data_IF_118688446886
#
_entry.id   IF_118688446886
#
_cell.length_a   1.000
_cell.length_b   1.000
_cell.length_c   1.000
_cell.angle_alpha   90.00
_cell.angle_beta   90.00
_cell.angle_gamma   90.00
#
_symmetry.space_group_name_H-M   'P 1'
#
loop_
_entity.id
_entity.type
_entity.pdbx_description
1 polymer ?
#
# COMPACT_ATOMS: atom_id res chain seq x y z
N UNK A 1 -13.08 -25.30 23.09
CA UNK A 1 -11.74 -26.11 22.84
C UNK A 1 -11.09 -24.34 23.03
N UNK A 2 -10.00 -24.83 23.61
CA UNK A 2 -8.57 -23.62 24.38
C UNK A 2 -7.54 -23.48 22.96
N UNK A 3 -7.59 -22.40 22.39
CA UNK A 3 -6.66 -22.41 20.92
C UNK A 3 -5.16 -22.35 21.48
N UNK A 4 -4.46 -22.88 21.31
CA UNK A 4 -3.00 -23.16 21.35
C UNK A 4 -2.20 -22.04 21.47
N UNK A 5 -1.48 -21.35 22.56
CA UNK A 5 -0.75 -20.30 22.28
C UNK A 5 0.02 -20.00 20.85
N UNK A 6 0.33 -18.61 20.54
CA UNK A 6 0.63 -18.36 19.54
C UNK A 6 -0.01 -18.86 17.89
N UNK A 7 -1.29 -19.44 17.93
CA UNK A 7 -1.90 -20.23 16.18
C UNK A 7 -2.81 -19.36 16.05
N UNK A 8 -2.57 -18.04 15.37
CA UNK A 8 -3.72 -16.99 14.58
C UNK A 8 -4.79 -17.48 13.35
N UNK A 9 -4.27 -18.48 13.12
CA UNK A 9 -4.84 -19.27 11.98
C UNK A 9 -5.92 -20.38 12.79
N UNK A 10 -6.01 -20.47 13.95
CA UNK A 10 -6.95 -21.69 14.31
C UNK A 10 -7.97 -20.42 14.69
N UNK A 11 -8.08 -19.20 15.17
CA UNK A 11 -8.94 -18.21 15.63
C UNK A 11 -9.26 -17.06 14.54
N UNK A 12 -9.03 -17.71 13.10
CA UNK A 12 -9.37 -16.73 11.27
C UNK A 12 -10.59 -16.30 11.66
N UNK A 13 -11.82 -16.64 12.11
CA UNK A 13 -13.57 -16.48 12.24
C UNK A 13 -13.36 -15.54 13.46
N UNK A 14 -12.57 -15.91 14.35
CA UNK A 14 -12.91 -14.06 15.35
C UNK A 14 -12.18 -13.41 14.76
N UNK A 15 -10.80 -13.52 14.28
CA UNK A 15 -9.93 -12.40 13.90
C UNK A 15 -10.95 -11.16 12.79
N UNK A 16 -11.28 -12.43 11.51
CA UNK A 16 -12.02 -11.92 11.15
C UNK A 16 -13.71 -10.72 11.05
N UNK A 17 -14.36 -11.48 12.00
CA UNK A 17 -14.84 -10.04 12.93
C UNK A 17 -14.29 -9.43 13.80
N UNK A 18 -13.74 -9.44 14.50
CA UNK A 18 -12.58 -7.92 14.97
C UNK A 18 -12.40 -7.39 13.75
N UNK A 19 -11.81 -7.47 12.72
CA UNK A 19 -11.20 -6.80 11.94
C UNK A 19 -12.76 -5.73 11.31
N UNK A 20 -13.76 -6.64 11.08
CA UNK A 20 -15.12 -5.88 10.78
C UNK A 20 -15.70 -5.23 11.81
N UNK A 21 -15.81 -5.22 12.73
CA UNK A 21 -16.17 -4.39 14.07
C UNK A 21 -15.40 -3.12 14.12
N UNK A 22 -13.73 -3.59 13.71
CA UNK A 22 -12.75 -2.57 13.78
C UNK A 22 -13.37 -1.07 12.96
N UNK A 23 -13.30 -1.86 11.75
CA UNK A 23 -13.98 -1.35 10.25
C UNK A 23 -15.03 0.00 10.92
N UNK A 24 -16.57 -0.98 11.51
CA UNK A 24 -17.57 0.16 11.69
C UNK A 24 -17.26 1.41 12.99
N UNK A 25 -16.16 0.72 13.72
CA UNK A 25 -15.70 1.64 15.48
C UNK A 25 -14.75 2.61 14.55
N UNK A 26 -14.00 2.53 13.52
CA UNK A 26 -13.27 3.52 12.80
C UNK A 26 -14.05 4.79 12.32
N UNK A 27 -15.29 4.36 11.36
CA UNK A 27 -16.08 5.01 10.59
C UNK A 27 -17.06 5.92 11.87
N UNK A 28 -17.47 5.49 12.48
CA UNK A 28 -18.70 5.36 13.85
C UNK A 28 -17.80 6.39 14.36
N UNK A 29 -16.43 6.19 15.26
CA UNK A 29 -16.13 6.75 16.15
C UNK A 29 -14.51 7.57 16.13
N UNK A 30 -14.54 8.16 14.67
CA UNK A 30 -13.72 9.12 13.98
C UNK A 30 -13.70 10.14 15.06
N UNK A 31 -14.41 11.04 15.11
CA UNK A 31 -14.68 12.14 15.82
C UNK A 31 -15.06 12.16 17.25
N UNK A 32 -15.15 10.82 17.89
CA UNK A 32 -15.25 11.05 19.44
C UNK A 32 -15.25 9.56 19.67
N UNK A 33 -13.87 8.90 20.00
CA UNK A 33 -13.39 7.79 20.25
C UNK A 33 -13.88 6.99 21.65
N UNK A 34 -14.19 8.07 22.69
CA UNK A 34 -14.57 7.25 24.09
C UNK A 34 -16.00 6.86 24.01
N UNK A 35 -17.16 7.09 22.74
CA UNK A 35 -18.33 6.56 22.65
C UNK A 35 -18.44 5.12 22.34
N UNK A 36 -17.37 4.51 21.89
CA UNK A 36 -16.97 2.83 21.28
C UNK A 36 -17.81 2.06 22.03
N UNK A 37 -18.30 1.88 23.46
CA UNK A 37 -18.61 0.92 24.15
C UNK A 37 -20.40 1.44 23.69
N UNK A 38 -20.88 2.43 23.61
CA UNK A 38 -22.16 3.09 23.33
C UNK A 38 -22.48 2.36 21.97
N UNK A 39 -21.54 2.11 20.97
CA UNK A 39 -21.75 1.83 19.46
C UNK A 39 -21.78 0.01 19.38
N UNK A 40 -21.13 -0.28 20.16
CA UNK A 40 -20.50 -1.84 19.96
C UNK A 40 -22.26 -2.71 19.63
N UNK A 41 -23.37 -2.62 19.63
CA UNK A 41 -24.46 -2.95 20.30
C UNK A 41 -24.82 -2.59 18.64
N UNK A 42 -24.44 -1.68 17.89
CA UNK A 42 -24.77 -1.37 16.84
C UNK A 42 -23.68 -2.01 15.83
N UNK A 43 -22.45 -2.32 15.85
CA UNK A 43 -21.71 -2.64 15.41
C UNK A 43 -21.82 -4.13 14.95
N UNK A 44 -22.31 -4.97 16.50
CA UNK A 44 -22.94 -6.35 16.51
C UNK A 44 -24.00 -6.53 15.83
N UNK A 45 -25.00 -5.59 15.23
CA UNK A 45 -26.46 -6.06 14.76
C UNK A 45 -26.04 -5.63 13.50
N UNK A 46 -25.17 -4.95 12.89
CA UNK A 46 -24.73 -4.50 11.60
C UNK A 46 -23.96 -5.77 11.00
N UNK A 47 -23.26 -6.35 11.75
CA UNK A 47 -22.49 -7.34 11.56
C UNK A 47 -23.74 -8.75 11.07
N UNK A 48 -24.42 -8.58 12.18
CA UNK A 48 -25.22 -10.35 11.99
C UNK A 48 -26.53 -9.88 10.99
N UNK A 49 -26.49 -8.33 10.61
CA UNK A 49 -27.74 -8.33 9.78
C UNK A 49 -27.01 -8.42 7.95
N UNK A 50 -25.73 -8.38 7.99
CA UNK A 50 -25.30 -8.40 6.91
C UNK A 50 -25.29 -9.99 5.88
N UNK A 51 -25.24 -9.98 4.33
CA UNK A 51 -25.21 -11.07 3.79
C UNK A 51 -24.05 -11.18 3.89
N UNK A 52 -23.16 -12.60 4.69
CA UNK A 52 -22.18 -13.13 3.93
C UNK A 52 -21.84 -13.64 2.48
N UNK A 53 -20.33 -13.36 1.82
CA UNK A 53 -20.15 -13.62 0.69
C UNK A 53 -20.07 -15.46 0.00
N UNK A 54 -20.28 -16.02 1.37
CA UNK A 54 -19.87 -17.65 1.82
C UNK A 54 -21.27 -18.23 1.46
N UNK A 55 -22.26 -18.08 2.48
CA UNK A 55 -23.35 -18.56 3.41
C UNK A 55 -24.58 -17.94 2.25
N UNK A 56 -24.43 -16.87 1.37
CA UNK A 56 -25.60 -15.60 0.94
C UNK A 56 -26.22 -15.42 2.03
N UNK A 57 -26.28 -16.05 3.13
CA UNK A 57 -27.18 -15.15 4.07
C UNK A 57 -26.25 -14.22 5.39
N UNK A 58 -27.22 -14.13 6.08
CA UNK A 58 -27.20 -13.44 7.30
C UNK A 58 -27.09 -14.01 8.77
N UNK A 59 -26.11 -14.03 9.70
CA UNK A 59 -26.27 -14.58 11.01
C UNK A 59 -27.52 -14.79 11.56
N UNK A 60 -28.16 -13.17 11.42
CA UNK A 60 -29.73 -13.00 12.13
C UNK A 60 -30.70 -14.19 10.95
N UNK A 61 -30.48 -14.50 9.44
CA UNK A 61 -31.08 -15.38 8.91
C UNK A 61 -31.25 -16.47 9.29
N UNK A 62 -30.28 -16.73 9.32
CA UNK A 62 -30.00 -18.46 9.79
C UNK A 62 -29.74 -18.96 11.23
N UNK A 63 -29.85 -17.90 12.03
CA UNK A 63 -31.02 -18.62 13.66
C UNK A 63 -31.91 -18.13 13.44
N UNK A 64 -32.72 -16.64 13.12
CA UNK A 64 -33.60 -16.89 13.63
C UNK A 64 -34.85 -16.65 12.25
N UNK A 65 -34.38 -17.38 11.16
CA UNK A 65 -35.17 -17.39 9.82
C UNK A 65 -35.88 -16.13 9.57
N UNK A 66 -35.55 -14.80 10.18
CA UNK A 66 -35.61 -13.73 9.55
C UNK A 66 -34.70 -12.52 9.46
N UNK A 67 -35.16 -11.71 8.93
CA UNK A 67 -33.81 -10.08 9.13
C UNK A 67 -34.51 -9.53 9.90
N UNK A 68 -34.01 -9.13 11.17
CA UNK A 68 -34.54 -8.29 12.04
C UNK A 68 -34.40 -7.05 11.31
N UNK A 69 -35.40 -5.53 11.75
CA UNK A 69 -35.03 -4.65 11.74
C UNK A 69 -34.85 -3.42 12.40
N UNK A 70 -33.39 -2.88 12.31
CA UNK A 70 -33.28 -2.04 13.20
C UNK A 70 -33.88 -1.18 13.69
N UNK A 71 -35.09 -0.47 12.63
CA UNK A 71 -35.82 0.42 13.05
C UNK A 71 -37.00 0.52 12.13
N UNK A 72 -38.30 0.49 12.61
CA UNK A 72 -39.65 0.89 11.56
C UNK A 72 -39.17 1.48 10.67
N UNK A 73 -40.18 1.23 9.70
CA UNK A 73 -39.99 2.11 8.03
C UNK A 73 -40.73 3.58 8.23
N UNK A 74 -41.72 3.30 9.07
CA UNK A 74 -42.51 4.60 9.15
C UNK A 74 -42.95 4.94 11.15
N UNK A 75 -41.99 5.89 11.97
CA UNK A 75 -42.66 6.61 12.91
C UNK A 75 -43.62 7.45 12.83
N UNK A 76 -44.36 6.41 13.49
CA UNK A 76 -45.69 7.47 14.41
C UNK A 76 -45.04 8.32 14.96
N UNK A 77 -46.68 9.73 14.40
CA UNK A 77 -46.19 10.97 15.47
C UNK A 77 -46.44 10.70 16.83
N UNK A 78 -45.77 10.69 17.51
CA UNK A 78 -45.32 10.61 18.87
C UNK A 78 -45.62 11.70 19.86
N UNK A 79 -46.11 12.01 20.90
CA UNK A 79 -46.38 12.92 21.53
C UNK A 79 -44.93 13.27 22.56
N UNK A 80 -44.04 12.93 22.69
CA UNK A 80 -43.43 12.46 23.82
C UNK A 80 -41.75 13.48 22.58
N UNK A 81 -41.34 14.35 23.36
CA UNK A 81 -40.44 15.42 22.66
C UNK A 81 -39.10 15.03 22.57
N UNK A 82 -38.82 13.94 23.40
CA UNK A 82 -37.64 13.25 23.25
C UNK A 82 -37.40 11.88 22.47
N UNK A 83 -38.55 11.40 21.46
CA UNK A 83 -39.09 10.48 20.47
C UNK A 83 -38.61 11.09 19.63
N UNK A 84 -39.57 12.10 19.26
CA UNK A 84 -39.45 12.59 18.40
C UNK A 84 -37.62 13.29 17.59
N UNK A 85 -37.09 13.98 18.57
CA UNK A 85 -35.96 14.63 18.37
C UNK A 85 -34.75 13.24 18.01
N UNK A 86 -34.87 12.27 19.05
CA UNK A 86 -33.93 10.88 18.65
C UNK A 86 -34.26 10.61 17.05
N UNK A 87 -35.70 10.51 16.92
CA UNK A 87 -36.25 9.74 15.69
C UNK A 87 -35.57 11.20 14.25
N UNK A 88 -35.41 12.10 14.85
CA UNK A 88 -34.93 13.35 13.80
C UNK A 88 -33.52 13.73 13.55
N UNK A 89 -32.78 13.22 14.65
CA UNK A 89 -31.42 12.69 14.58
C UNK A 89 -31.13 10.98 13.77
N UNK A 90 -31.45 10.82 14.31
CA UNK A 90 -31.55 9.13 13.17
C UNK A 90 -31.78 9.29 12.11
N UNK A 91 -32.61 9.89 11.31
CA UNK A 91 -33.03 10.63 9.89
C UNK A 91 -31.82 11.09 9.75
N UNK A 92 -31.21 12.12 10.01
CA UNK A 92 -30.30 13.09 9.29
C UNK A 92 -28.82 12.46 9.62
N UNK A 93 -28.99 11.60 10.31
CA UNK A 93 -27.44 10.94 10.26
C UNK A 93 -27.21 9.55 9.26
N UNK A 94 -28.92 9.29 9.02
CA UNK A 94 -28.77 8.11 7.59
C UNK A 94 -28.59 8.82 6.61
N UNK A 95 -29.43 10.43 6.32
CA UNK A 95 -28.88 10.88 5.02
C UNK A 95 -27.82 11.15 4.88
N UNK A 96 -26.86 11.39 5.82
CA UNK A 96 -25.61 11.76 6.05
C UNK A 96 -25.04 10.66 5.58
N UNK A 97 -25.17 9.48 6.19
CA UNK A 97 -24.28 8.60 5.76
C UNK A 97 -24.35 7.96 4.60
N UNK A 98 -25.87 7.90 3.69
CA UNK A 98 -26.23 7.45 2.59
C UNK A 98 -25.41 8.29 1.87
N UNK A 99 -25.11 9.80 1.74
CA UNK A 99 -24.70 10.63 0.75
C UNK A 99 -22.99 10.23 0.60
N UNK A 100 -22.65 9.86 2.05
CA UNK A 100 -21.14 9.55 2.26
C UNK A 100 -20.62 8.06 1.33
N UNK A 101 -21.80 7.24 1.31
CA UNK A 101 -21.36 6.29 1.11
C UNK A 101 -21.72 6.29 -0.58
N UNK A 102 -22.72 6.89 -1.07
CA UNK A 102 -23.08 7.40 -2.55
C UNK A 102 -21.33 7.74 -3.39
N UNK A 103 -21.21 9.20 -2.69
CA UNK A 103 -20.05 9.70 -3.02
C UNK A 103 -18.29 8.61 -3.16
N UNK A 104 -18.45 7.95 -1.72
CA UNK A 104 -17.37 6.74 -1.90
C UNK A 104 -17.96 5.47 -3.22
N UNK A 105 -18.94 5.02 -3.61
CA UNK A 105 -19.71 4.60 -4.58
C UNK A 105 -19.24 4.95 -5.79
N UNK A 106 -19.46 6.16 -6.19
CA UNK A 106 -18.62 6.91 -7.08
C UNK A 106 -17.38 6.93 -7.25
N UNK A 107 -16.54 7.46 -6.23
CA UNK A 107 -15.58 7.37 -6.34
C UNK A 107 -14.55 6.40 -6.63
N UNK A 108 -15.09 4.96 -6.50
CA UNK A 108 -14.82 3.34 -6.69
C UNK A 108 -15.35 3.37 -7.95
N UNK A 109 -16.25 3.59 -8.47
CA UNK A 109 -16.59 3.19 -9.76
C UNK A 109 -16.10 4.09 -10.90
N UNK A 110 -15.70 5.60 -10.22
CA UNK A 110 -14.76 6.28 -11.24
C UNK A 110 -13.44 5.67 -11.64
N UNK A 111 -12.68 5.13 -10.49
CA UNK A 111 -11.24 4.62 -10.05
C UNK A 111 -11.63 3.54 -11.30
N UNK A 112 -12.47 2.10 -10.86
CA UNK A 112 -12.63 0.76 -11.81
C UNK A 112 -13.07 1.14 -13.06
N UNK A 113 -13.54 2.50 -13.59
CA UNK A 113 -14.00 2.56 -14.92
C UNK A 113 -12.31 3.60 -15.84
N UNK A 114 -11.15 3.55 -14.97
CA UNK A 114 -10.51 3.55 -16.30
C UNK A 114 -9.99 2.86 -16.76
N UNK A 115 -10.17 3.32 -18.08
CA UNK A 115 -9.34 2.24 -18.64
C UNK A 115 -7.68 2.21 -19.01
N UNK A 116 -7.32 1.09 -18.36
CA UNK A 116 -6.37 0.91 -18.23
C UNK A 116 -5.08 0.82 -19.61
N UNK A 117 -4.37 1.98 -19.54
CA UNK A 117 -3.02 1.65 -20.83
C UNK A 117 -3.09 0.86 -20.80
N UNK A 118 -2.87 0.42 -22.61
CA UNK A 118 -2.43 -0.88 -23.39
C UNK A 118 -1.06 -0.89 -23.27
N UNK A 119 -0.11 -1.39 -23.13
CA UNK A 119 1.15 -1.67 -23.21
C UNK A 119 1.83 -2.11 -24.14
N UNK A 120 2.69 -2.35 -25.06
CA UNK A 120 3.36 -2.69 -26.43
C UNK A 120 4.95 -3.34 -25.68
N UNK A 121 5.33 -4.49 -26.18
CA UNK A 121 6.90 -5.19 -25.95
C UNK A 121 7.26 -4.14 -26.66
N UNK A 122 8.09 -3.71 -25.95
CA UNK A 122 10.01 -3.08 -25.91
C UNK A 122 8.98 -1.21 -25.53
N UNK A 123 7.72 -1.10 -24.79
CA UNK A 123 7.65 0.36 -24.38
C UNK A 123 8.79 0.57 -22.87
N UNK A 124 8.99 1.85 -22.94
CA UNK A 124 9.53 2.07 -21.91
C UNK A 124 8.40 2.61 -20.42
N UNK A 125 8.46 1.76 -19.77
CA UNK A 125 7.17 2.92 -18.77
C UNK A 125 7.80 2.70 -16.98
N UNK A 126 7.28 3.64 -16.55
CA UNK A 126 7.16 3.89 -15.18
C UNK A 126 7.07 2.86 -14.38
N UNK A 127 7.11 2.34 -13.49
CA UNK A 127 6.80 1.57 -11.82
C UNK A 127 5.96 1.96 -11.02
N UNK A 128 5.15 2.04 -10.45
CA UNK A 128 4.64 2.87 -8.88
C UNK A 128 5.58 1.67 -8.28
N UNK A 129 6.61 2.75 -6.98
CA UNK A 129 6.97 2.32 -5.99
C UNK A 129 6.19 2.11 -4.59
N UNK A 130 5.13 2.39 -4.88
CA UNK A 130 4.36 2.56 -3.80
C UNK A 130 4.31 1.20 -2.92
N UNK A 131 4.11 0.07 -3.14
CA UNK A 131 4.76 -1.38 -2.47
C UNK A 131 5.69 -2.27 -3.09
N UNK A 132 6.76 -1.17 -3.11
CA UNK A 132 8.15 -2.03 -3.11
C UNK A 132 8.86 -1.98 -2.49
N UNK A 133 9.88 -2.60 -1.64
CA UNK A 133 10.50 -2.61 -0.91
C UNK A 133 11.74 -2.15 -1.17
N UNK A 134 12.29 -1.18 -1.73
CA UNK A 134 13.48 -0.84 -2.13
C UNK A 134 14.40 -0.73 -1.29
N UNK A 135 14.36 -0.61 0.21
CA UNK A 135 15.27 -0.61 0.87
C UNK A 135 15.61 0.73 1.21
N UNK A 136 15.05 1.89 0.77
CA UNK A 136 15.02 3.33 1.02
C UNK A 136 15.07 3.59 2.55
N UNK A 137 15.72 4.41 3.08
CA UNK A 137 15.26 4.60 4.50
C UNK A 137 14.30 5.45 5.05
N UNK A 138 13.72 5.97 4.11
CA UNK A 138 12.15 6.80 4.65
C UNK A 138 11.57 6.43 3.28
N UNK A 139 10.18 5.53 3.38
CA UNK A 139 8.92 5.33 2.17
C UNK A 139 8.39 6.72 1.87
N UNK A 140 8.22 7.68 2.86
CA UNK A 140 7.88 8.92 2.33
C UNK A 140 8.46 9.66 1.64
N UNK A 141 9.69 9.80 1.49
CA UNK A 141 10.32 11.22 0.95
C UNK A 141 11.23 9.83 -0.42
N UNK A 142 11.03 8.62 -0.70
CA UNK A 142 11.44 7.64 -1.95
C UNK A 142 10.93 8.00 -2.87
N UNK A 143 11.64 7.96 -3.80
CA UNK A 143 10.74 7.99 -5.50
C UNK A 143 9.46 7.04 -5.70
N UNK A 144 8.54 8.06 -5.73
CA UNK A 144 6.83 7.74 -6.37
C UNK A 144 6.92 6.56 -7.23
N UNK A 145 7.29 6.62 -8.12
CA UNK A 145 8.21 5.74 -9.38
C UNK A 145 9.34 5.60 -9.88
N UNK A 146 9.54 4.31 -10.24
CA UNK A 146 10.90 4.09 -10.48
C UNK A 146 11.03 3.10 -12.08
N UNK A 147 11.88 3.46 -12.75
CA UNK A 147 12.09 3.79 -14.04
C UNK A 147 13.31 4.22 -14.58
N UNK A 148 12.84 4.32 -15.94
CA UNK A 148 11.89 3.68 -16.78
C UNK A 148 12.26 1.81 -17.32
N UNK A 149 11.75 1.08 -17.06
CA UNK A 149 11.92 -0.10 -17.64
C UNK A 149 11.01 -0.36 -18.90
N UNK A 150 12.01 -1.40 -19.65
CA UNK A 150 11.23 -1.70 -20.61
C UNK A 150 10.27 -3.32 -20.34
N UNK A 151 9.09 -2.91 -21.81
CA UNK A 151 8.39 -4.23 -21.15
C UNK A 151 8.67 -5.37 -22.55
N UNK A 152 9.19 -6.20 -21.56
CA UNK A 152 9.51 -7.65 -22.49
C UNK A 152 9.06 -9.02 -22.93
N UNK A 153 7.44 -8.69 -22.25
CA UNK A 153 6.85 -9.40 -22.60
C UNK A 153 5.17 -9.00 -22.28
N UNK A 154 4.20 -9.19 -23.11
CA UNK A 154 2.86 -9.08 -22.25
C UNK A 154 1.98 -10.21 -22.49
N UNK A 155 1.63 -10.68 -21.06
CA UNK A 155 0.95 -11.50 -20.69
C UNK A 155 -0.16 -12.00 -20.50
N UNK A 156 -0.63 -10.72 -20.72
CA UNK A 156 -2.61 -10.72 -20.71
C UNK A 156 -2.96 -9.16 -20.68
N UNK A 157 -4.06 -9.10 -20.87
CA UNK A 157 -4.95 -7.76 -20.99
C UNK A 157 -4.44 -6.47 -20.35
N UNK A 158 -3.79 -7.08 -19.03
CA UNK A 158 -3.73 -5.90 -18.00
C UNK A 158 -2.61 -6.16 -17.10
N UNK A 159 -1.87 -7.75 -17.76
CA UNK A 159 -0.36 -8.13 -17.30
C UNK A 159 0.68 -7.82 -18.03
N UNK A 160 1.74 -7.30 -17.57
CA UNK A 160 3.32 -7.33 -18.30
C UNK A 160 4.19 -7.98 -17.76
N UNK A 161 5.14 -8.02 -18.39
CA UNK A 161 6.32 -8.43 -17.51
C UNK A 161 7.70 -7.34 -18.15
N UNK A 162 8.22 -7.33 -16.91
CA UNK A 162 9.75 -5.97 -16.95
C UNK A 162 10.62 -6.31 -17.07
N UNK A 163 11.85 -6.20 -17.63
CA UNK A 163 12.85 -5.54 -17.75
C UNK A 163 13.90 -5.13 -16.09
N UNK A 164 13.45 -5.78 -15.01
CA UNK A 164 13.83 -5.31 -13.80
C UNK A 164 15.19 -5.33 -13.52
N UNK A 165 16.36 -5.10 -13.06
CA UNK A 165 17.45 -4.85 -12.83
C UNK A 165 17.24 -6.27 -11.89
N UNK A 166 19.00 -7.39 -12.12
CA UNK A 166 18.80 -8.86 -11.51
C UNK A 166 18.73 -8.50 -9.71
N UNK A 167 19.67 -7.56 -9.16
CA UNK A 167 18.95 -7.14 -8.25
C UNK A 167 17.88 -6.60 -7.27
N UNK A 168 16.42 -6.23 -8.24
CA UNK A 168 15.57 -6.66 -7.38
C UNK A 168 15.17 -7.71 -7.31
N UNK A 169 15.35 -8.45 -6.25
CA UNK A 169 14.67 -9.50 -5.75
C UNK A 169 13.01 -9.70 -5.59
N UNK A 170 12.48 -8.96 -6.82
CA UNK A 170 10.83 -8.38 -6.95
C UNK A 170 10.33 -9.51 -8.43
N UNK A 171 9.30 -10.20 -8.36
CA UNK A 171 8.92 -11.06 -8.80
C UNK A 171 8.25 -9.57 -10.57
N UNK A 172 9.04 -10.03 -11.78
CA UNK A 172 9.10 -9.22 -12.92
C UNK A 172 7.37 -8.52 -13.34
N UNK A 173 6.81 -9.35 -12.93
CA UNK A 173 5.37 -9.31 -13.63
C UNK A 173 4.34 -8.32 -12.83
N UNK A 174 3.78 -7.33 -13.42
CA UNK A 174 3.21 -6.24 -12.82
C UNK A 174 1.64 -6.07 -13.67
N UNK A 175 0.50 -5.33 -12.77
CA UNK A 175 -0.48 -5.12 -13.42
C UNK A 175 -0.13 -3.83 -14.09
N UNK A 176 -1.34 -3.13 -15.43
CA UNK A 176 -1.17 -2.20 -15.90
C UNK A 176 -1.35 -0.56 -14.60
N UNK A 177 -2.14 -0.84 -14.05
CA UNK A 177 -2.56 0.06 -13.03
C UNK A 177 -1.09 0.63 -12.07
N UNK A 178 -0.15 -0.12 -12.32
CA UNK A 178 1.38 0.31 -11.71
C UNK A 178 1.68 0.93 -12.25
N UNK A 179 1.49 1.00 -13.53
CA UNK A 179 2.66 1.22 -14.80
C UNK A 179 1.79 2.55 -15.23
N UNK A 180 2.52 3.42 -16.01
CA UNK A 180 2.41 4.94 -16.64
C UNK A 180 3.30 4.71 -17.78
N UNK A 181 3.24 5.43 -18.79
CA UNK A 181 3.74 5.42 -19.70
C UNK A 181 4.68 6.77 -19.96
N UNK A 182 6.22 6.28 -20.12
CA UNK A 182 7.44 7.02 -20.16
C UNK A 182 7.23 8.19 -21.37
N UNK A 183 7.61 9.43 -21.26
CA UNK A 183 7.28 10.43 -22.05
C UNK A 183 8.78 11.53 -21.99
N UNK A 184 9.15 11.44 -22.81
CA UNK A 184 10.37 12.28 -22.48
C UNK A 184 9.61 13.79 -23.05
N UNK A 185 10.01 15.09 -22.36
CA UNK A 185 9.72 16.10 -22.01
C UNK A 185 10.44 17.01 -21.82
N UNK A 186 10.62 17.93 -23.22
CA UNK A 186 11.98 18.76 -23.44
C UNK A 186 11.98 19.89 -21.79
N UNK A 187 11.06 19.95 -21.11
CA UNK A 187 11.48 20.47 -19.98
C UNK A 187 12.08 20.58 -18.98
N UNK A 188 12.42 19.08 -19.30
CA UNK A 188 13.42 18.64 -17.99
C UNK A 188 14.76 18.60 -18.33
N UNK A 189 15.20 18.68 -19.87
CA UNK A 189 16.23 18.38 -20.53
C UNK A 189 16.21 16.71 -21.30
N UNK A 190 17.67 16.67 -21.73
CA UNK A 190 17.97 15.12 -21.85
C UNK A 190 17.91 14.41 -20.75
N UNK A 191 17.15 12.98 -20.88
CA UNK A 191 16.75 12.31 -19.59
C UNK A 191 18.54 11.47 -18.96
N UNK A 192 18.67 11.46 -17.95
CA UNK A 192 20.20 10.82 -17.41
C UNK A 192 20.60 10.09 -18.53
N UNK A 193 21.78 10.50 -19.22
CA UNK A 193 22.50 9.57 -20.11
C UNK A 193 22.90 8.42 -18.70
N UNK A 194 22.39 7.50 -18.53
CA UNK A 194 23.13 6.33 -18.33
C UNK A 194 24.91 6.49 -18.87
N UNK A 195 26.06 6.85 -18.00
CA UNK A 195 27.20 7.39 -18.55
C UNK A 195 27.81 5.99 -18.82
N UNK A 196 28.13 6.00 -19.70
CA UNK A 196 28.73 4.36 -19.85
C UNK A 196 30.03 4.08 -18.59
N UNK A 197 30.20 3.19 -18.63
CA UNK A 197 30.81 2.68 -17.18
C UNK A 197 32.23 2.85 -17.46
N UNK A 198 33.28 2.99 -16.59
CA UNK A 198 34.68 3.69 -16.39
C UNK A 198 34.96 1.99 -16.66
N UNK A 199 36.22 1.70 -17.04
CA UNK A 199 36.70 0.31 -17.34
C UNK A 199 38.20 0.47 -16.62
N UNK A 200 38.27 0.42 -15.01
CA UNK A 200 39.15 0.16 -14.59
C UNK A 200 39.48 -1.52 -14.16
N UNK A 201 41.09 -1.29 -14.55
CA UNK A 201 41.00 -2.66 -14.45
C UNK A 201 40.78 -3.89 -15.32
N UNK A 202 40.44 -3.53 -16.06
CA UNK A 202 39.16 -4.56 -16.90
C UNK A 202 37.83 -5.07 -16.66
N UNK A 203 37.49 -4.00 -15.83
CA UNK A 203 36.38 -4.46 -15.32
C UNK A 203 35.30 -2.93 -15.32
N UNK A 204 33.87 -3.04 -15.31
CA UNK A 204 33.09 -2.26 -15.37
C UNK A 204 32.70 -1.40 -14.20
N UNK A 205 33.62 -0.39 -13.96
CA UNK A 205 33.39 0.63 -12.78
C UNK A 205 32.22 1.77 -12.84
N UNK A 206 31.65 1.65 -11.37
CA UNK A 206 30.44 2.90 -11.76
C UNK A 206 30.82 4.21 -10.57
N UNK A 207 31.37 5.40 -11.12
CA UNK A 207 31.35 6.42 -9.58
C UNK A 207 30.10 6.50 -8.99
N UNK A 208 30.40 6.21 -7.64
CA UNK A 208 29.72 6.44 -6.81
C UNK A 208 29.05 7.71 -6.10
N UNK A 209 27.97 8.10 -6.33
CA UNK A 209 27.48 9.07 -5.92
C UNK A 209 26.94 9.62 -4.18
N UNK A 210 26.57 8.65 -3.94
CA UNK A 210 25.81 8.65 -2.89
C UNK A 210 26.02 7.70 -1.91
N UNK A 211 25.91 7.08 -0.42
CA UNK A 211 25.33 5.88 0.27
C UNK A 211 23.75 6.50 0.70
N UNK A 212 22.69 5.41 0.03
CA UNK A 212 21.76 5.93 0.76
C UNK A 212 21.47 5.26 1.76
N UNK A 213 21.75 3.85 2.47
CA UNK A 213 21.26 3.21 3.34
C UNK A 213 22.56 2.16 3.73
N UNK A 214 22.13 1.79 4.79
CA UNK A 214 22.83 0.56 5.23
C UNK A 214 21.88 -0.36 5.95
N UNK A 215 22.38 -1.62 5.91
CA UNK A 215 21.77 -3.39 6.62
C UNK A 215 22.45 -3.63 7.87
N UNK A 216 22.11 -3.43 8.98
CA UNK A 216 22.74 -3.87 10.12
C UNK A 216 22.33 -5.41 10.26
N UNK A 217 23.06 -6.48 10.84
CA UNK A 217 22.70 -7.75 10.71
C UNK A 217 22.23 -8.04 12.16
N UNK A 218 22.53 -7.21 13.10
CA UNK A 218 21.79 -7.33 14.44
C UNK A 218 22.14 -6.02 15.35
N UNK A 219 21.39 -5.68 16.17
CA UNK A 219 21.98 -4.66 17.44
C UNK A 219 23.30 -4.58 18.12
N UNK A 220 23.75 -3.63 17.62
CA UNK A 220 24.86 -3.44 17.87
C UNK A 220 26.21 -4.19 17.25
N UNK A 221 26.09 -4.90 15.91
CA UNK A 221 27.22 -5.09 14.90
C UNK A 221 27.21 -3.80 13.65
N UNK A 222 28.49 -3.70 12.73
CA UNK A 222 28.52 -3.00 11.87
C UNK A 222 27.98 -3.23 10.87
N UNK A 223 27.71 -2.59 9.83
CA UNK A 223 26.71 -2.82 9.04
C UNK A 223 27.51 -3.53 7.80
N UNK A 224 26.66 -4.61 6.95
CA UNK A 224 27.43 -5.84 6.51
C UNK A 224 27.42 -5.27 4.45
N UNK A 225 26.13 -4.38 4.14
CA UNK A 225 26.11 -3.73 3.23
C UNK A 225 25.34 -2.74 3.39
N UNK A 226 25.58 -1.81 2.18
CA UNK A 226 25.45 -0.38 1.74
C UNK A 226 24.72 -0.12 0.61
N UNK A 227 23.98 0.44 0.65
CA UNK A 227 22.68 0.90 -0.62
C UNK A 227 23.99 2.36 -1.21
N UNK A 228 24.16 1.68 -2.64
CA UNK A 228 24.86 3.10 -3.15
C UNK A 228 24.00 2.95 -4.01
N UNK A 229 23.90 4.58 -4.26
CA UNK A 229 23.54 5.26 -6.18
C UNK A 229 25.05 5.96 -6.20
N UNK A 230 24.55 5.56 -8.31
CA UNK A 230 25.53 5.75 -9.11
C UNK A 230 25.62 6.61 -9.62
N UNK A 231 26.42 8.17 -9.83
CA UNK A 231 26.70 9.09 -10.52
C UNK A 231 25.85 8.94 -11.70
N UNK A 232 25.05 9.36 -12.07
CA UNK A 232 24.04 9.73 -13.58
C UNK A 232 23.30 8.47 -13.78
N UNK A 233 23.31 7.62 -12.65
CA UNK A 233 21.80 6.48 -12.95
C UNK A 233 20.97 6.74 -12.27
N UNK A 234 19.59 6.44 -12.49
CA UNK A 234 18.46 6.66 -11.69
C UNK A 234 19.15 5.34 -10.48
N UNK A 235 17.75 5.75 -9.39
CA UNK A 235 17.75 4.91 -8.31
C UNK A 235 17.40 3.28 -8.42
N UNK A 236 17.06 3.14 -9.86
CA UNK A 236 16.79 1.62 -9.78
C UNK A 236 18.01 0.88 -10.02
N UNK A 237 19.21 1.55 -10.71
CA UNK A 237 20.58 0.83 -10.49
C UNK A 237 20.99 1.02 -9.42
N UNK A 238 20.47 1.30 -7.97
CA UNK A 238 21.25 1.39 -6.72
C UNK A 238 21.25 -0.30 -6.29
N UNK A 239 22.68 -0.34 -6.22
CA UNK A 239 23.36 -1.88 -5.24
C UNK A 239 23.42 -1.64 -3.81
N UNK A 240 23.40 -2.91 -3.50
CA UNK A 240 23.95 -2.91 -2.30
C UNK A 240 25.10 -3.88 -2.23
N UNK A 241 26.65 -3.10 -1.96
CA UNK A 241 27.69 -3.41 -1.92
C UNK A 241 27.96 -3.61 -0.37
N UNK A 242 29.10 -4.75 -0.40
CA UNK A 242 29.79 -4.93 0.80
C UNK A 242 30.81 -3.78 0.45
N UNK A 243 31.62 -3.41 2.08
CA UNK A 243 32.65 -2.53 2.27
C UNK A 243 33.89 -2.88 1.48
N UNK A 244 34.24 -3.77 0.59
CA UNK A 244 35.03 -4.61 -0.06
C UNK A 244 34.78 -4.08 -1.52
N UNK A 245 33.46 -4.07 -1.86
CA UNK A 245 33.58 -3.05 -3.20
C UNK A 245 33.05 -1.42 -2.90
N UNK A 246 33.67 -0.88 -1.88
CA UNK A 246 33.48 0.84 -1.91
C UNK A 246 35.09 1.14 -1.86
N UNK A 247 35.97 0.30 -2.24
CA UNK A 247 37.45 0.80 -2.19
C UNK A 247 37.84 2.17 -2.81
N UNK A 248 37.32 2.16 -4.35
CA UNK A 248 37.31 3.55 -4.95
C UNK A 248 36.64 4.35 -4.42
N UNK A 249 35.51 4.22 -3.64
CA UNK A 249 34.72 5.81 -3.00
C UNK A 249 34.56 5.60 -1.15
N UNK A 250 36.00 5.51 -0.84
CA UNK A 250 36.48 5.36 0.38
C UNK A 250 35.93 6.44 0.95
N UNK A 251 36.19 8.12 0.61
CA UNK A 251 36.03 9.15 1.03
C UNK A 251 34.41 9.27 1.87
N UNK A 252 33.84 8.50 0.47
CA UNK A 252 32.28 9.04 1.11
C UNK A 252 31.85 7.85 2.08
N UNK A 253 32.26 6.49 1.71
CA UNK A 253 32.05 5.48 2.76
C UNK A 253 32.53 6.43 3.87
N UNK A 254 33.75 6.65 4.18
CA UNK A 254 34.07 7.47 5.85
C UNK A 254 33.32 8.54 6.09
N UNK A 255 32.64 9.41 5.33
CA UNK A 255 31.85 10.30 5.78
C UNK A 255 30.34 9.80 5.71
N UNK A 256 30.18 8.62 5.01
CA UNK A 256 28.57 8.53 5.53
C UNK A 256 29.06 7.33 6.84
N UNK A 257 29.86 7.03 7.51
CA UNK A 257 30.28 6.21 8.91
C UNK A 257 30.33 7.28 9.73
N UNK A 258 30.96 8.28 9.89
CA UNK A 258 30.87 9.76 10.71
C UNK A 258 29.74 9.74 10.91
N UNK A 259 28.68 9.88 9.53
CA UNK A 259 27.71 10.84 9.71
C UNK A 259 26.71 10.15 10.53
N UNK A 260 26.65 8.51 10.30
CA UNK A 260 25.39 7.82 10.70
C UNK A 260 26.21 7.53 12.45
N UNK A 261 27.30 7.82 12.45
CA UNK A 261 27.90 7.08 13.72
C UNK A 261 28.47 5.97 13.75
N UNK A 262 27.99 4.92 13.06
CA UNK A 262 28.69 3.32 12.42
C UNK A 262 30.48 3.15 13.00
N UNK A 263 30.12 2.07 13.93
CA UNK A 263 31.79 2.05 14.12
C UNK A 263 32.34 0.93 13.24
#
# INVERSE_FOLDING_TARGET
MLSTAYHPQTDGETERVNQEVEIFLRFFCAKEQTKWKDLLHFAEFAHNTRTHSVTKNSPFYLTMGYHPRPLPTVFEKTTVPSVEKRVAELKKLREETSALLDIAARRVKERNGRNLDKFEKGQKVWLEGKNLSLGYPSPKLSPKREGPFEITEVLGPVTYRLKLPFQWRIHPVFHAGLLSPFKETDVHGPNFLEPPPDIVEGQEEYEVEAIIGHRPKRKNHPPKEYLVSWKGYDSSHNQWLKPAGLKHSMELYLEYKIKYNLR
#
